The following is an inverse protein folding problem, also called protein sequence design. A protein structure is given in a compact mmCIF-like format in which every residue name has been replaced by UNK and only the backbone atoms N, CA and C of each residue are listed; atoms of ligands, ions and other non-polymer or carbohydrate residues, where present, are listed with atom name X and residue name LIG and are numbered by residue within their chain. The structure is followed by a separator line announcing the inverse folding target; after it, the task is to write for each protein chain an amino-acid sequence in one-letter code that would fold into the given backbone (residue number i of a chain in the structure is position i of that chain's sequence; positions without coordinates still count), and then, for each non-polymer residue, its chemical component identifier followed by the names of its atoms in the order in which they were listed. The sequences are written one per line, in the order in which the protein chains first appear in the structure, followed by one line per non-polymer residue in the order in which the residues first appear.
data_IF_919580552362
#
_entry.id   IF_919580552362
#
_cell.length_a   1.000
_cell.length_b   1.000
_cell.length_c   1.000
_cell.angle_alpha   90.00
_cell.angle_beta   90.00
_cell.angle_gamma   90.00
#
_symmetry.space_group_name_H-M   'P 1'
#
loop_
_entity.id
_entity.type
_entity.pdbx_description
1 polymer ?
#
# COMPACT_ATOMS: atom_id res chain seq x y z
N UNK A 1 14.11 0.79 -16.20
CA UNK A 1 13.26 0.37 -15.82
C UNK A 1 12.39 -0.32 -16.61
N UNK A 2 12.03 -1.74 -16.52
CA UNK A 2 11.41 -2.74 -17.37
C UNK A 2 9.93 -2.35 -16.87
N UNK A 3 9.18 -1.46 -17.76
CA UNK A 3 7.58 -1.36 -18.30
C UNK A 3 7.24 -3.30 -18.32
N UNK A 4 6.62 -3.09 -17.35
CA UNK A 4 5.58 -4.39 -16.99
C UNK A 4 4.57 -4.84 -17.99
N UNK A 5 4.15 -5.40 -19.01
CA UNK A 5 3.27 -5.73 -19.73
C UNK A 5 1.93 -5.87 -19.08
N UNK A 6 0.87 -5.42 -19.00
CA UNK A 6 -0.45 -5.87 -18.61
C UNK A 6 -0.96 -7.10 -19.38
N UNK A 7 -1.17 -8.16 -18.77
CA UNK A 7 -1.47 -9.51 -19.80
C UNK A 7 -3.35 -9.93 -18.75
N UNK A 8 -3.79 -10.62 -20.05
CA UNK A 8 -4.71 -11.44 -19.31
C UNK A 8 -4.20 -12.29 -18.22
N UNK A 9 -3.11 -13.05 -18.43
CA UNK A 9 -2.81 -13.64 -16.89
C UNK A 9 -2.51 -13.61 -15.81
N UNK A 10 -1.73 -12.57 -15.87
CA UNK A 10 -2.29 -11.22 -14.56
C UNK A 10 -3.63 -10.86 -13.68
N UNK A 11 -4.42 -10.40 -14.87
CA UNK A 11 -6.25 -10.40 -14.96
C UNK A 11 -6.84 -11.37 -14.43
N UNK A 12 -6.36 -12.89 -15.00
CA UNK A 12 -7.11 -13.88 -14.06
C UNK A 12 -6.91 -14.33 -12.50
N UNK A 13 -4.98 -14.02 -12.50
CA UNK A 13 -4.97 -13.76 -11.10
C UNK A 13 -5.01 -12.55 -10.47
N UNK A 14 -6.32 -11.90 -10.69
CA UNK A 14 -6.72 -11.20 -9.59
C UNK A 14 -5.97 -9.58 -9.73
N UNK A 15 -4.94 -9.20 -10.51
CA UNK A 15 -3.73 -8.35 -11.17
C UNK A 15 -4.76 -7.33 -11.73
N UNK A 16 -5.77 -6.10 -10.93
CA UNK A 16 -5.82 -4.93 -12.38
C UNK A 16 -4.29 -4.07 -12.82
N UNK A 17 -4.67 -3.36 -13.75
CA UNK A 17 -4.01 -2.59 -14.02
C UNK A 17 -3.29 -1.27 -13.50
N UNK A 18 -4.40 -1.16 -12.74
CA UNK A 18 -4.16 0.26 -11.47
C UNK A 18 -3.34 -1.15 -10.79
N UNK A 19 -3.82 -2.27 -10.22
CA UNK A 19 -2.65 -2.76 -9.18
C UNK A 19 -1.13 -2.68 -9.88
N UNK A 20 -0.83 -2.91 -11.29
CA UNK A 20 0.22 -2.92 -11.62
C UNK A 20 1.13 -1.81 -11.45
N UNK A 21 0.54 -0.36 -12.01
CA UNK A 21 0.62 0.70 -11.97
C UNK A 21 1.28 1.23 -10.60
N UNK A 22 0.55 0.85 -9.81
CA UNK A 22 0.67 0.73 -8.01
C UNK A 22 1.73 0.14 -7.32
N UNK A 23 2.17 -0.85 -8.15
CA UNK A 23 3.39 -1.66 -7.65
C UNK A 23 4.32 -0.88 -7.66
N UNK A 24 4.31 -0.09 -8.67
CA UNK A 24 5.90 1.01 -9.18
C UNK A 24 6.07 2.19 -7.78
N UNK A 25 4.71 2.16 -7.53
CA UNK A 25 4.73 3.34 -6.34
C UNK A 25 5.85 3.72 -5.22
N UNK A 26 6.67 3.43 -5.68
CA UNK A 26 7.57 3.90 -4.46
C UNK A 26 7.10 5.29 -4.17
N UNK A 27 7.14 5.50 -2.39
CA UNK A 27 6.86 6.52 -1.94
C UNK A 27 7.88 7.15 -1.26
N UNK A 28 8.33 8.62 -1.68
CA UNK A 28 9.53 9.32 -0.65
C UNK A 28 9.56 9.82 0.51
N UNK A 29 9.75 9.31 1.51
CA UNK A 29 9.06 10.41 2.88
C UNK A 29 9.55 11.50 2.88
N UNK A 30 8.87 12.58 2.93
CA UNK A 30 9.25 14.39 2.79
C UNK A 30 10.09 14.55 3.58
N UNK A 31 10.47 13.66 4.80
CA UNK A 31 11.37 14.32 5.88
C UNK A 31 12.79 13.06 5.75
N UNK A 32 12.95 12.41 5.69
CA UNK A 32 13.91 11.13 5.64
C UNK A 32 14.50 10.73 4.45
N UNK A 33 13.48 11.63 3.15
CA UNK A 33 14.16 10.84 2.03
C UNK A 33 13.77 9.58 1.57
N UNK A 34 14.04 8.47 2.36
CA UNK A 34 13.58 7.51 2.15
C UNK A 34 12.60 6.56 1.22
N UNK A 35 12.92 5.82 0.72
CA UNK A 35 12.04 5.58 -0.76
C UNK A 35 11.66 4.03 -0.18
N UNK A 36 10.11 3.74 0.03
CA UNK A 36 9.97 2.57 0.13
C UNK A 36 8.05 2.61 -0.62
N UNK A 37 7.76 1.26 -0.81
CA UNK A 37 6.57 0.84 -0.84
C UNK A 37 5.39 1.31 0.43
N UNK A 38 3.89 1.63 -0.59
CA UNK A 38 3.03 1.80 0.57
C UNK A 38 2.43 0.32 1.11
N UNK A 39 2.88 -0.72 0.16
CA UNK A 39 2.21 -1.98 1.32
C UNK A 39 3.22 -2.00 2.17
N UNK A 40 4.56 -1.82 2.38
CA UNK A 40 5.47 -2.36 3.35
C UNK A 40 5.36 -1.59 4.29
N UNK A 41 4.66 -0.17 4.04
CA UNK A 41 4.30 0.61 5.17
C UNK A 41 3.38 0.71 5.89
N UNK A 42 2.13 -0.35 4.71
CA UNK A 42 1.18 -0.60 5.83
C UNK A 42 1.41 -1.67 6.74
N UNK A 43 2.28 -2.83 6.29
CA UNK A 43 1.95 -3.82 6.93
C UNK A 43 3.03 -3.76 8.16
N UNK A 44 3.96 -2.91 7.80
CA UNK A 44 5.21 -2.78 9.34
C UNK A 44 5.31 -1.72 10.25
N UNK A 45 4.72 -0.53 9.37
CA UNK A 45 4.81 0.72 10.42
C UNK A 45 3.77 1.06 10.68
N UNK A 46 2.19 0.42 10.19
CA UNK A 46 0.57 0.47 10.34
C UNK A 46 0.60 -0.92 11.37
N UNK A 47 1.56 -1.36 11.31
CA UNK A 47 1.03 -2.68 12.20
C UNK A 47 0.14 -2.67 13.62
N UNK A 48 -0.97 -3.58 13.32
CA UNK A 48 -1.75 -3.39 14.68
C UNK A 48 -2.74 -1.70 14.97
N UNK A 49 -2.62 -0.84 13.52
CA UNK A 49 -3.59 0.29 13.51
C UNK A 49 -5.30 -0.38 12.58
N UNK A 50 -6.25 -0.54 13.01
CA UNK A 50 -7.45 -0.42 12.66
C UNK A 50 -7.42 0.18 11.22
N UNK A 51 -7.23 1.30 11.29
CA UNK A 51 -7.33 2.16 9.83
C UNK A 51 -6.14 1.80 8.46
N UNK A 52 -5.55 0.54 8.94
CA UNK A 52 -4.18 0.39 7.65
C UNK A 52 -4.93 -0.42 7.06
N UNK A 53 -6.07 -1.31 7.61
CA UNK A 53 -7.16 -2.00 6.65
C UNK A 53 -7.97 -1.81 6.01
N UNK A 54 -8.18 -0.23 6.43
CA UNK A 54 -9.83 0.43 6.24
C UNK A 54 -9.79 1.62 5.69
N UNK A 55 -8.65 1.70 4.24
CA UNK A 55 -8.88 2.95 3.58
C UNK A 55 -8.51 3.97 3.66
N UNK A 56 -7.39 3.98 5.01
CA UNK A 56 -6.53 5.21 5.34
C UNK A 56 -5.40 5.72 4.08
N UNK A 57 -5.90 7.27 4.01
CA UNK A 57 -5.28 8.20 3.03
C UNK A 57 -4.18 8.55 3.60
N UNK A 58 -3.48 8.32 5.04
CA UNK A 58 -1.91 8.12 5.05
C UNK A 58 -1.01 7.40 4.81
N UNK A 59 -0.19 7.37 4.66
CA UNK A 59 1.34 7.15 4.79
C UNK A 59 2.46 7.08 6.05
N UNK A 60 2.67 6.31 6.81
CA UNK A 60 3.70 6.23 7.41
C UNK A 60 4.87 5.78 7.17
N UNK A 61 6.21 6.44 7.16
CA UNK A 61 6.90 5.92 6.91
C UNK A 61 7.49 5.01 7.94
N UNK A 62 8.51 4.02 6.94
CA UNK A 62 9.00 2.60 8.42
C UNK A 62 10.11 3.43 8.64
N UNK A 63 10.85 4.16 8.11
CA UNK A 63 12.13 4.58 9.02
C UNK A 63 12.43 5.73 9.73
N UNK A 64 11.74 6.57 9.58
CA UNK A 64 11.45 7.66 10.91
C UNK A 64 10.08 7.80 11.07
N UNK A 65 9.14 7.25 11.09
CA UNK A 65 7.43 6.92 11.76
C UNK A 65 6.71 8.39 11.51
N UNK A 66 6.84 9.34 10.25
CA UNK A 66 6.43 9.91 9.87
C UNK A 66 5.11 9.52 9.06
N UNK A 67 4.23 10.66 9.42
CA UNK A 67 2.98 10.12 8.46
C UNK A 67 2.65 11.73 7.75
N UNK A 68 2.04 11.15 7.05
CA UNK A 68 1.85 12.05 5.69
C UNK A 68 0.61 11.34 4.60
N UNK A 69 0.03 12.87 4.04
CA UNK A 69 -1.08 12.27 2.94
C UNK A 69 -0.63 11.38 1.46
N UNK A 70 -1.01 10.71 1.37
CA UNK A 70 -1.14 10.13 -0.37
C UNK A 70 -1.31 11.29 -0.94
N UNK A 71 -2.66 11.88 -1.08
CA UNK A 71 -2.69 13.04 -1.91
C UNK A 71 -1.18 14.04 -2.26
N UNK A 72 0.02 13.41 -1.38
CA UNK A 72 0.97 14.82 -2.35
C UNK A 72 1.77 13.51 -3.38
N UNK A 73 1.50 12.57 -3.47
CA UNK A 73 2.11 11.74 -5.14
C UNK A 73 0.98 11.35 -5.81
N UNK A 74 -0.47 11.72 -5.43
CA UNK A 74 -1.18 11.60 -6.39
C UNK A 74 -2.72 11.99 -6.47
N UNK A 75 -3.47 12.01 -7.24
CA UNK A 75 -5.11 12.95 -6.89
C UNK A 75 -5.76 12.65 -6.19
N UNK A 76 -6.83 13.26 -5.22
CA UNK A 76 -7.45 12.89 -4.20
C UNK A 76 -8.80 11.68 -4.68
N UNK A 77 -8.83 11.25 -5.81
CA UNK A 77 -9.60 9.82 -6.62
C UNK A 77 -9.06 9.03 -6.23
N UNK A 78 -7.48 9.18 -7.20
CA UNK A 78 -6.58 8.06 -7.28
C UNK A 78 -6.47 7.55 -5.83
N UNK A 79 -5.81 8.54 -4.89
CA UNK A 79 -5.46 8.24 -3.10
C UNK A 79 -6.38 7.78 -2.92
N UNK A 80 -7.57 7.89 -3.01
CA UNK A 80 -8.78 6.63 -2.00
C UNK A 80 -8.52 5.29 -2.81
N UNK A 81 -8.95 5.61 -4.05
CA UNK A 81 -8.93 4.15 -4.76
C UNK A 81 -7.77 3.42 -4.67
N UNK A 82 -6.49 3.95 -4.50
CA UNK A 82 -4.90 3.25 -3.78
C UNK A 82 -5.29 2.62 -2.58
N UNK A 83 -5.75 3.79 -1.84
CA UNK A 83 -5.93 2.67 -0.42
C UNK A 83 -6.54 1.85 0.19
N UNK A 84 -8.16 2.17 -0.88
CA UNK A 84 -9.33 0.51 -0.57
C UNK A 84 -7.84 -0.61 -1.10
N UNK A 85 -7.13 -0.15 -2.14
CA UNK A 85 -6.86 -1.41 -2.91
C UNK A 85 -5.83 -2.32 -1.48
N UNK A 86 -4.90 -0.95 -1.54
CA UNK A 86 -3.91 -1.25 -0.20
C UNK A 86 -3.71 -2.20 0.90
N UNK A 87 -5.18 -1.68 1.18
CA UNK A 87 -6.39 -2.46 2.33
C UNK A 87 -6.61 -3.47 2.11
N UNK A 88 -7.52 -3.92 0.69
CA UNK A 88 -7.91 -5.62 1.00
C UNK A 88 -6.09 -6.16 1.01
N UNK A 89 -5.58 -5.75 0.34
CA UNK A 89 -4.00 -6.71 0.08
C UNK A 89 -3.26 -6.58 1.53
N UNK A 90 -3.27 -5.44 2.39
CA UNK A 90 -3.07 -5.76 3.76
C UNK A 90 -4.03 -6.53 4.33
N UNK A 91 -4.78 -6.24 4.18
CA UNK A 91 -5.84 -7.65 5.14
C UNK A 91 -5.71 -9.02 4.50
N UNK A 92 -5.42 -9.50 3.58
CA UNK A 92 -5.09 -10.44 2.84
C UNK A 92 -3.80 -10.74 3.72
N UNK A 93 -2.70 -10.15 3.81
CA UNK A 93 -1.70 -10.52 4.57
C UNK A 93 -1.68 -11.13 5.94
N UNK A 94 -2.51 -10.35 6.85
CA UNK A 94 -2.80 -10.23 7.82
C UNK A 94 -3.11 -11.43 8.01
N UNK A 95 -4.33 -12.08 7.55
CA UNK A 95 -5.02 -12.67 7.45
C UNK A 95 -4.43 -14.22 7.10
N UNK A 96 -3.22 -14.37 6.35
CA UNK A 96 -2.49 -15.26 5.96
C UNK A 96 -1.11 -15.36 7.09
N UNK A 97 -0.44 -14.44 7.48
CA UNK A 97 0.81 -14.10 7.66
C UNK A 97 0.71 -13.61 9.14
N UNK A 98 -0.42 -12.85 9.71
CA UNK A 98 -0.41 -12.38 11.06
C UNK A 98 -0.85 -13.48 12.14
N UNK A 99 -0.36 -13.16 13.09
CA UNK A 99 -1.03 -13.97 14.46
C UNK A 99 -2.26 -13.93 14.66
N UNK A 100 -3.18 -15.09 14.53
CA UNK A 100 -4.49 -15.05 15.22
C UNK A 100 -4.24 -14.76 16.68
N UNK A 101 -5.23 -13.82 17.37
CA UNK A 101 -5.25 -13.99 18.72
C UNK A 101 -5.53 -14.99 19.05
N UNK A 102 -4.76 -15.79 19.69
CA UNK A 102 -5.34 -16.76 20.84
C UNK A 102 -6.85 -16.56 21.15
N UNK A 103 -7.59 -17.23 20.83
CA UNK A 103 -9.02 -16.89 21.25
C UNK A 103 -9.68 -18.01 22.42
#
# INVERSE_FOLDING_TARGET
MRKYVYNDDLQRKGISRSMMESKQDNLKCPECGNVFNLFYSRAFACQGCRHAVDGCEFVRCPHCDTEFLLEKYRNEMQSKALSNYMSSIVNQYIQDFGDKPNR
#
